data_IF_619311860523
#
_entry.id   IF_619311860523
#
_cell.length_a   1.000
_cell.length_b   1.000
_cell.length_c   1.000
_cell.angle_alpha   90.00
_cell.angle_beta   90.00
_cell.angle_gamma   90.00
#
_symmetry.space_group_name_H-M   'P 1'
#
loop_
_entity.id
_entity.type
_entity.pdbx_description
1 polymer ?
#
# COMPACT_ATOMS: atom_id res chain seq x y z
N UNK A 1 8.72 12.58 29.14
CA UNK A 1 7.37 11.53 28.74
C UNK A 1 7.74 10.73 27.63
N UNK A 2 7.49 9.75 27.30
CA UNK A 2 7.77 9.12 26.19
C UNK A 2 6.78 9.68 24.72
N UNK A 3 7.88 9.73 23.68
CA UNK A 3 7.59 10.51 22.27
C UNK A 3 6.24 10.27 22.06
N UNK A 4 4.73 10.83 21.73
CA UNK A 4 3.93 10.53 20.77
C UNK A 4 4.33 10.61 19.35
N UNK A 5 3.55 9.37 18.70
CA UNK A 5 4.16 8.78 17.45
C UNK A 5 2.50 9.03 16.88
N UNK A 6 2.32 9.78 16.15
CA UNK A 6 0.49 9.89 15.14
C UNK A 6 1.17 9.35 13.83
N UNK A 7 0.81 7.88 13.36
CA UNK A 7 0.71 7.35 11.94
C UNK A 7 -0.85 7.66 12.10
N UNK A 8 -1.29 6.97 10.50
CA UNK A 8 -2.73 6.70 9.78
C UNK A 8 -3.46 6.14 10.88
N UNK A 9 -3.15 4.85 10.90
CA UNK A 9 -3.57 3.68 12.07
C UNK A 9 -3.86 4.16 13.22
N UNK A 10 -2.91 4.96 14.17
CA UNK A 10 -3.32 5.43 15.56
C UNK A 10 -4.04 6.64 15.62
N UNK A 11 -3.94 8.03 14.24
CA UNK A 11 -5.17 8.74 14.17
C UNK A 11 -6.56 8.06 14.19
N UNK A 12 -6.62 6.62 13.11
CA UNK A 12 -8.00 5.82 12.84
C UNK A 12 -8.65 5.73 14.19
N UNK A 13 -7.64 4.82 15.18
CA UNK A 13 -7.71 4.72 16.30
C UNK A 13 -8.28 5.38 17.37
N UNK A 14 -7.75 6.70 17.35
CA UNK A 14 -7.99 7.59 18.69
C UNK A 14 -9.62 8.04 17.57
N UNK A 15 -9.47 8.35 16.03
CA UNK A 15 -11.06 8.41 16.03
C UNK A 15 -12.34 7.58 15.87
N UNK A 16 -12.32 6.40 16.01
CA UNK A 16 -13.13 5.56 16.69
C UNK A 16 -13.29 5.26 17.53
N UNK A 17 -12.40 5.26 18.88
CA UNK A 17 -11.93 5.16 20.54
C UNK A 17 -10.94 5.75 21.48
N UNK A 18 -10.93 6.70 21.90
CA UNK A 18 -9.43 7.07 22.44
C UNK A 18 -8.87 5.91 23.35
N UNK A 19 -10.37 5.10 24.01
CA UNK A 19 -9.19 3.90 24.72
C UNK A 19 -8.55 2.53 23.83
N UNK A 20 -8.85 2.97 22.81
CA UNK A 20 -8.47 1.99 21.66
C UNK A 20 -6.85 2.37 21.74
N UNK A 21 -7.13 3.72 21.15
CA UNK A 21 -5.73 4.81 21.05
C UNK A 21 -4.55 4.50 22.12
N UNK A 22 -5.40 4.55 23.09
CA UNK A 22 -4.35 4.73 24.78
C UNK A 22 -3.82 3.48 24.72
N UNK A 23 -5.03 2.20 24.64
CA UNK A 23 -4.50 0.80 25.20
C UNK A 23 -3.15 0.03 24.24
N UNK A 24 -3.18 0.70 22.85
CA UNK A 24 -2.67 0.61 21.23
C UNK A 24 -1.00 1.02 21.67
N UNK A 25 -1.32 2.42 21.45
CA UNK A 25 -0.50 3.12 21.26
C UNK A 25 0.46 3.89 22.93
N UNK A 26 -0.26 4.32 23.99
CA UNK A 26 0.39 4.52 24.41
C UNK A 26 0.98 2.93 25.57
N UNK A 27 0.00 2.11 25.98
CA UNK A 27 0.20 0.93 26.89
C UNK A 27 0.95 0.23 25.61
N UNK A 28 1.33 -0.24 24.25
CA UNK A 28 1.61 -1.04 23.89
C UNK A 28 0.55 -2.53 23.78
N UNK A 29 -0.04 -2.71 24.00
CA UNK A 29 -1.17 -3.79 23.82
C UNK A 29 -1.24 -3.85 22.76
N UNK A 30 -1.61 -5.32 22.33
CA UNK A 30 -1.29 -5.58 20.97
C UNK A 30 -2.74 -6.90 21.06
N UNK A 31 -2.60 -7.33 20.16
CA UNK A 31 -3.08 -8.58 19.68
C UNK A 31 -2.28 -9.57 19.43
N UNK A 32 -2.52 -10.87 20.41
CA UNK A 32 -1.17 -11.98 19.68
C UNK A 32 -1.58 -12.64 18.59
N UNK A 33 -2.53 -12.42 17.43
CA UNK A 33 -2.86 -12.88 16.20
C UNK A 33 -2.86 -11.51 15.16
N UNK A 34 -2.16 -11.76 13.99
CA UNK A 34 -2.72 -10.71 13.09
C UNK A 34 -3.94 -10.88 12.26
N UNK A 35 -4.88 -10.52 12.42
CA UNK A 35 -5.98 -9.92 11.62
C UNK A 35 -5.66 -10.65 9.87
N UNK A 36 -6.77 -11.78 9.74
CA UNK A 36 -7.22 -11.92 8.11
C UNK A 36 -6.69 -10.92 6.76
N UNK A 37 -7.53 -10.30 7.18
CA UNK A 37 -7.64 -8.62 6.20
C UNK A 37 -6.07 -8.13 6.10
N UNK A 38 -5.62 -8.00 7.27
CA UNK A 38 -3.93 -7.87 7.99
C UNK A 38 -3.09 -8.36 6.66
N UNK A 39 -3.06 -9.52 7.19
CA UNK A 39 -2.18 -10.45 6.17
C UNK A 39 -2.57 -10.49 4.60
N UNK A 40 -3.60 -10.54 4.35
CA UNK A 40 -3.88 -10.64 3.17
C UNK A 40 -3.47 -9.15 2.48
N UNK A 41 -3.90 -8.45 2.81
CA UNK A 41 -3.66 -6.76 2.37
C UNK A 41 -1.64 -6.97 2.21
N UNK A 42 -0.98 -7.12 3.48
CA UNK A 42 0.55 -7.25 3.70
C UNK A 42 0.86 -8.15 2.02
N UNK A 43 0.28 -9.25 2.46
CA UNK A 43 0.84 -9.99 0.93
C UNK A 43 0.53 -9.33 -0.53
N UNK A 44 -0.72 -8.49 -0.38
CA UNK A 44 -0.90 -7.82 -1.80
C UNK A 44 0.19 -6.94 -2.03
N UNK A 45 0.14 -6.48 -1.34
CA UNK A 45 1.74 -5.54 -1.22
C UNK A 45 2.92 -5.79 -1.53
N UNK A 46 3.36 -6.66 -0.73
CA UNK A 46 4.72 -7.56 -1.26
C UNK A 46 4.49 -8.40 -2.19
N UNK A 47 3.49 -8.91 -3.09
CA UNK A 47 3.49 -9.34 -4.58
C UNK A 47 3.72 -8.03 -5.72
N UNK A 48 2.95 -7.14 -5.52
CA UNK A 48 2.90 -6.14 -6.18
C UNK A 48 4.92 -5.46 -6.10
N UNK A 49 5.26 -5.75 -5.14
CA UNK A 49 6.63 -5.09 -5.22
C UNK A 49 7.41 -6.16 -5.80
N UNK A 50 7.11 -7.50 -6.05
CA UNK A 50 8.22 -8.48 -6.26
C UNK A 50 7.45 -8.55 -7.93
N UNK A 51 6.26 -7.85 -8.49
CA UNK A 51 5.69 -7.83 -10.06
C UNK A 51 6.55 -6.60 -10.86
N UNK A 52 6.68 -5.93 -9.74
CA UNK A 52 7.48 -4.73 -10.21
C UNK A 52 8.93 -4.53 -10.50
N UNK A 53 9.99 -5.74 -9.82
CA UNK A 53 10.94 -6.13 -10.48
C UNK A 53 10.76 -6.30 -11.82
N UNK A 54 12.06 -5.70 -12.61
CA UNK A 54 12.72 -5.94 -14.01
C UNK A 54 12.99 -6.57 -14.49
N UNK A 55 12.79 -7.88 -15.17
CA UNK A 55 13.64 -9.09 -15.39
C UNK A 55 14.61 -9.24 -15.86
N UNK A 56 15.93 -9.37 -15.53
CA UNK A 56 17.24 -9.46 -15.70
C UNK A 56 17.53 -8.26 -15.17
N UNK A 57 17.44 -7.58 -14.23
CA UNK A 57 18.04 -6.59 -13.07
C UNK A 57 18.57 -7.57 -12.41
N UNK A 58 19.38 -6.87 -11.59
CA UNK A 58 19.94 -7.15 -9.87
C UNK A 58 18.96 -7.05 -8.58
N UNK A 59 19.54 -8.60 -8.72
CA UNK A 59 18.25 -8.84 -7.27
C UNK A 59 18.64 -7.73 -6.56
N UNK A 60 17.08 -7.63 -5.40
CA UNK A 60 17.23 -6.40 -4.62
C UNK A 60 17.76 -7.02 -3.46
N UNK A 61 17.44 -8.17 -3.22
CA UNK A 61 18.52 -8.65 -1.83
C UNK A 61 19.84 -9.12 -2.46
N UNK A 62 20.58 -8.85 -3.50
CA UNK A 62 22.25 -9.11 -3.97
C UNK A 62 23.11 -8.57 -2.91
N UNK A 63 24.16 -9.25 -2.21
CA UNK A 63 24.57 -10.37 -2.99
C UNK A 63 23.78 -11.83 -1.73
N UNK A 64 22.93 -12.25 -2.96
CA UNK A 64 22.09 -13.20 -2.28
C UNK A 64 22.59 -14.78 -1.93
N UNK A 65 24.32 -14.82 -2.03
CA UNK A 65 24.96 -16.04 -1.63
C UNK A 65 25.32 -16.23 -0.01
N UNK A 66 25.00 -15.14 0.96
CA UNK A 66 25.85 -15.37 2.08
C UNK A 66 24.77 -16.37 3.18
N UNK A 67 23.63 -16.79 3.19
CA UNK A 67 22.47 -17.50 3.06
C UNK A 67 22.95 -18.65 3.23
N UNK A 68 21.81 -19.52 3.98
CA UNK A 68 22.00 -21.12 3.91
C UNK A 68 20.72 -21.94 3.06
N UNK A 69 19.87 -20.62 3.13
CA UNK A 69 18.79 -21.05 2.02
C UNK A 69 18.83 -20.14 0.63
N UNK A 70 18.51 -20.65 -0.30
CA UNK A 70 18.25 -19.81 -1.50
C UNK A 70 17.40 -18.60 -1.62
N UNK A 71 17.54 -17.80 -2.25
CA UNK A 71 16.69 -16.43 -2.20
C UNK A 71 15.70 -16.78 -2.92
N UNK A 72 14.43 -15.85 -2.41
CA UNK A 72 13.08 -16.62 -2.70
C UNK A 72 13.02 -15.93 -4.42
N UNK A 73 13.58 -14.81 -4.68
CA UNK A 73 13.34 -14.25 -5.93
C UNK A 73 14.24 -14.89 -6.61
N UNK A 74 15.65 -14.81 -6.69
CA UNK A 74 16.60 -15.09 -7.88
C UNK A 74 16.98 -16.47 -7.55
N UNK A 75 16.85 -16.92 -6.23
CA UNK A 75 17.69 -18.70 -6.34
C UNK A 75 18.52 -18.93 -6.82
N UNK A 76 19.23 -17.55 -5.87
CA UNK A 76 21.06 -17.52 -6.19
C UNK A 76 21.85 -17.55 -7.28
N UNK A 77 20.88 -16.72 -8.09
CA UNK A 77 21.20 -15.83 -9.36
C UNK A 77 21.54 -14.71 -9.56
N UNK A 78 21.28 -14.38 -8.57
CA UNK A 78 21.03 -12.40 -8.16
C UNK A 78 21.08 -11.80 -9.25
N UNK A 79 20.04 -12.48 -9.96
CA UNK A 79 19.53 -11.74 -11.27
C UNK A 79 17.72 -11.92 -11.03
N UNK A 80 16.67 -10.81 -11.19
CA UNK A 80 15.77 -11.52 -11.20
C UNK A 80 15.31 -12.30 -12.35
N UNK A 81 14.40 -13.14 -12.11
CA UNK A 81 13.98 -14.37 -13.16
C UNK A 81 13.57 -13.61 -14.51
N UNK A 82 13.55 -13.62 -15.92
CA UNK A 82 12.57 -13.33 -17.20
C UNK A 82 11.33 -13.44 -17.08
N UNK A 83 10.71 -14.80 -16.28
CA UNK A 83 9.62 -14.83 -15.80
C UNK A 83 9.39 -14.38 -14.22
N UNK A 84 8.87 -13.42 -13.90
CA UNK A 84 8.63 -12.40 -12.61
C UNK A 84 7.27 -13.19 -12.01
N UNK A 85 6.24 -14.03 -13.35
CA UNK A 85 5.81 -14.67 -12.10
C UNK A 85 5.99 -16.01 -11.39
N UNK A 86 7.41 -16.26 -11.46
CA UNK A 86 8.07 -17.35 -11.00
C UNK A 86 8.39 -17.06 -9.42
N UNK A 87 9.05 -16.16 -9.65
CA UNK A 87 9.49 -15.10 -8.60
C UNK A 87 8.16 -14.51 -7.19
N UNK A 88 7.05 -14.18 -7.82
CA UNK A 88 6.05 -14.17 -7.29
C UNK A 88 5.55 -15.25 -6.92
N UNK A 89 5.44 -16.33 -7.22
CA UNK A 89 5.10 -17.80 -6.89
C UNK A 89 5.80 -17.96 -5.53
N UNK A 90 7.47 -18.31 -5.88
CA UNK A 90 8.17 -18.33 -4.72
C UNK A 90 8.11 -17.41 -3.57
N UNK A 91 7.53 -16.21 -3.77
CA UNK A 91 7.69 -15.34 -2.06
C UNK A 91 6.36 -15.99 -1.87
N UNK A 92 5.13 -15.69 -2.49
CA UNK A 92 3.72 -16.53 -2.32
C UNK A 92 3.87 -17.50 -1.41
N UNK A 93 4.73 -18.79 -1.63
CA UNK A 93 4.58 -19.84 -1.01
C UNK A 93 5.48 -19.86 0.16
N UNK A 94 6.49 -18.82 0.43
CA UNK A 94 7.16 -18.80 1.32
C UNK A 94 6.43 -17.80 2.70
N UNK A 95 5.79 -16.54 1.83
CA UNK A 95 4.86 -15.59 2.56
C UNK A 95 3.55 -17.00 3.69
N UNK A 96 3.34 -17.95 3.13
CA UNK A 96 2.23 -18.74 3.65
C UNK A 96 3.06 -19.98 4.27
N UNK A 97 3.94 -20.64 4.10
CA UNK A 97 4.84 -21.38 5.00
C UNK A 97 4.81 -22.03 6.27
N UNK A 98 4.75 -20.85 7.30
CA UNK A 98 4.18 -20.79 8.25
C UNK A 98 2.61 -20.12 8.84
N UNK A 99 2.00 -19.66 8.18
CA UNK A 99 0.58 -19.34 8.73
C UNK A 99 -0.29 -20.81 8.75
N UNK A 100 -0.74 -20.62 10.18
CA UNK A 100 -1.88 -21.59 10.38
C UNK A 100 -3.12 -21.91 10.11
N UNK A 101 -3.67 -22.35 9.23
CA UNK A 101 -5.12 -22.34 9.07
C UNK A 101 -5.62 -23.29 9.78
N UNK A 102 -7.08 -23.36 10.26
CA UNK A 102 -7.75 -24.51 10.98
C UNK A 102 -7.70 -25.53 9.62
N UNK A 103 -8.44 -24.31 8.22
CA UNK A 103 -8.99 -25.67 7.54
C UNK A 103 -7.59 -25.46 5.86
N UNK A 104 -6.67 -26.54 5.92
CA UNK A 104 -5.98 -26.37 4.60
C UNK A 104 -6.73 -25.73 3.39
N UNK A 105 -7.71 -26.21 2.99
CA UNK A 105 -8.60 -25.18 1.73
C UNK A 105 -8.58 -23.79 1.89
N UNK A 106 -9.02 -23.49 2.69
CA UNK A 106 -9.51 -22.25 3.28
C UNK A 106 -7.70 -21.30 2.88
N UNK A 107 -6.79 -22.00 3.14
CA UNK A 107 -5.19 -21.66 2.68
C UNK A 107 -4.96 -21.27 1.46
N UNK A 108 -5.47 -22.66 0.53
CA UNK A 108 -5.02 -22.49 -0.71
C UNK A 108 -5.58 -21.54 -1.91
N UNK A 109 -7.08 -21.42 -1.32
CA UNK A 109 -8.07 -20.58 -1.78
C UNK A 109 -7.37 -19.35 -1.08
N UNK A 110 -7.14 -18.75 -0.22
CA UNK A 110 -6.55 -17.45 0.15
C UNK A 110 -5.18 -17.19 -1.01
N UNK A 111 -4.72 -18.28 -0.75
CA UNK A 111 -3.15 -18.13 -1.76
C UNK A 111 -3.75 -18.02 -3.36
N UNK A 112 -4.12 -18.67 -3.85
CA UNK A 112 -4.82 -18.67 -5.24
C UNK A 112 -5.50 -17.65 -5.32
N UNK A 113 -6.63 -17.00 -4.54
CA UNK A 113 -6.54 -15.90 -4.87
C UNK A 113 -6.22 -14.44 -4.88
N UNK A 114 -4.93 -14.38 -4.19
CA UNK A 114 -3.63 -13.65 -4.06
C UNK A 114 -2.89 -13.59 -5.54
N UNK A 115 -2.46 -14.72 -5.99
CA UNK A 115 -1.92 -14.98 -7.44
C UNK A 115 -3.04 -14.29 -8.82
N UNK A 116 -4.31 -15.03 -8.65
CA UNK A 116 -4.82 -14.56 -9.58
C UNK A 116 -5.26 -13.24 -9.84
N UNK A 117 -5.89 -12.56 -8.52
CA UNK A 117 -5.92 -11.01 -8.25
C UNK A 117 -4.28 -10.23 -8.92
N UNK A 118 -3.51 -10.71 -8.85
CA UNK A 118 -2.30 -10.06 -9.64
C UNK A 118 -2.10 -10.20 -10.64
N UNK A 119 -2.27 -11.41 -11.13
CA UNK A 119 -2.01 -11.82 -12.44
C UNK A 119 -3.22 -10.76 -13.51
N UNK A 120 -4.68 -10.60 -13.09
CA UNK A 120 -5.69 -10.14 -13.14
C UNK A 120 -4.98 -8.14 -13.28
N UNK A 121 -4.43 -8.55 -12.55
CA UNK A 121 -4.02 -6.60 -11.96
C UNK A 121 -3.20 -6.00 -13.38
N UNK A 122 -1.78 -6.89 -13.62
CA UNK A 122 -1.11 -7.02 -14.76
C UNK A 122 -1.68 -6.59 -15.88
N UNK A 123 -2.46 -7.74 -16.06
CA UNK A 123 -3.38 -7.57 -17.06
C UNK A 123 -3.97 -6.68 -17.56
N UNK A 124 -4.58 -6.13 -16.84
CA UNK A 124 -5.00 -4.16 -16.97
C UNK A 124 -4.21 -2.87 -17.24
N UNK A 125 -3.24 -3.15 -15.91
CA UNK A 125 -2.69 -2.06 -16.09
C UNK A 125 -1.24 -2.20 -16.91
N UNK A 126 -0.89 -3.45 -17.03
CA UNK A 126 0.71 -3.60 -17.77
C UNK A 126 1.10 -2.12 -18.53
N UNK A 127 0.59 -1.80 -19.60
CA UNK A 127 0.48 -0.73 -20.54
C UNK A 127 0.33 0.60 -19.73
N UNK A 128 -0.33 0.86 -18.18
CA UNK A 128 -0.22 2.18 -17.59
C UNK A 128 0.24 2.46 -16.35
N UNK A 129 1.92 1.94 -16.27
CA UNK A 129 2.37 2.33 -15.11
C UNK A 129 3.15 3.40 -15.15
N UNK A 130 2.79 4.62 -14.71
CA UNK A 130 3.38 5.66 -14.52
C UNK A 130 4.84 5.24 -14.05
N UNK A 131 6.02 6.59 -14.53
CA UNK A 131 7.48 6.43 -13.89
C UNK A 131 7.23 6.42 -12.35
N UNK A 132 7.72 5.92 -11.61
CA UNK A 132 7.98 5.59 -9.95
C UNK A 132 9.14 6.55 -9.37
N UNK A 133 9.21 7.42 -8.79
CA UNK A 133 9.84 8.38 -8.32
C UNK A 133 10.44 7.73 -7.25
N UNK A 134 9.58 6.94 -5.99
CA UNK A 134 10.09 6.36 -4.96
C UNK A 134 9.01 5.30 -4.73
N UNK A 135 9.53 4.32 -4.43
CA UNK A 135 8.78 3.33 -3.81
C UNK A 135 8.81 3.30 -1.50
N UNK A 136 8.18 2.85 -0.96
CA UNK A 136 7.90 2.72 0.86
C UNK A 136 8.70 3.87 1.22
N UNK A 137 8.53 5.09 0.83
CA UNK A 137 9.38 6.12 1.51
C UNK A 137 8.92 6.78 2.98
N UNK A 138 9.67 6.77 4.29
CA UNK A 138 9.62 6.81 5.31
C UNK A 138 9.57 8.23 5.36
N UNK A 139 8.76 8.66 6.06
CA UNK A 139 8.81 10.23 6.98
C UNK A 139 8.48 10.60 8.57
N UNK A 140 9.15 11.32 8.85
CA UNK A 140 8.86 12.05 10.26
C UNK A 140 9.01 12.77 10.22
N UNK A 141 7.84 13.74 10.84
CA UNK A 141 7.74 14.94 10.31
C UNK A 141 7.05 15.05 12.12
N UNK A 142 7.44 16.72 12.45
CA UNK A 142 7.12 17.13 13.80
C UNK A 142 5.46 17.68 13.26
N UNK A 143 4.91 17.66 14.52
CA UNK A 143 3.59 18.17 14.99
C UNK A 143 3.28 19.91 15.00
N UNK A 144 2.70 20.47 13.77
CA UNK A 144 2.86 21.77 14.32
C UNK A 144 1.42 21.95 14.67
N UNK A 145 1.71 23.20 15.62
CA UNK A 145 0.82 23.98 16.07
C UNK A 145 -0.11 24.76 14.76
N UNK A 146 -1.00 24.68 14.02
CA UNK A 146 -2.15 25.24 13.09
C UNK A 146 -1.67 27.01 13.74
N UNK A 147 -2.03 27.56 14.78
CA UNK A 147 -2.35 28.66 14.67
C UNK A 147 -1.27 29.57 14.83
N UNK A 148 -0.22 28.75 15.98
CA UNK A 148 1.10 29.67 16.12
C UNK A 148 2.62 28.54 15.13
N UNK A 149 2.58 27.71 14.18
CA UNK A 149 3.39 27.22 12.78
C UNK A 149 4.59 26.96 14.08
N UNK A 150 4.85 26.87 15.56
CA UNK A 150 5.50 25.74 15.99
C UNK A 150 5.31 24.84 16.46
N UNK A 151 6.55 23.67 16.73
CA UNK A 151 6.50 22.17 16.76
C UNK A 151 5.46 22.24 18.08
N UNK A 152 4.73 20.91 18.19
CA UNK A 152 4.17 20.60 19.62
C UNK A 152 5.51 19.49 20.11
N UNK A 153 5.95 19.56 21.28
CA UNK A 153 6.75 19.71 22.31
C UNK A 153 6.71 17.73 21.87
N UNK A 154 7.61 16.78 21.59
CA UNK A 154 7.38 15.39 21.70
C UNK A 154 6.35 14.82 20.53
N UNK A 155 5.89 15.82 20.17
CA UNK A 155 5.16 14.92 19.22
C UNK A 155 5.06 15.10 17.30
N UNK A 156 5.59 13.69 16.91
CA UNK A 156 5.76 13.48 15.53
C UNK A 156 4.38 12.05 14.87
N UNK A 157 4.30 13.00 13.41
CA UNK A 157 3.56 12.29 12.35
C UNK A 157 4.84 11.48 11.93
N UNK A 158 4.22 9.85 11.93
CA UNK A 158 5.09 8.85 11.06
C UNK A 158 4.26 8.00 10.56
N UNK A 159 4.58 7.75 9.21
CA UNK A 159 4.41 6.81 7.93
C UNK A 159 5.36 6.74 6.44
N UNK A 160 4.42 5.60 6.14
CA UNK A 160 5.60 5.36 4.99
C UNK A 160 4.32 5.59 3.85
N UNK A 161 4.91 6.13 2.58
CA UNK A 161 3.96 5.91 1.53
C UNK A 161 4.20 4.94 0.42
N UNK A 162 3.30 3.90 0.13
CA UNK A 162 3.62 3.18 -0.86
C UNK A 162 4.52 3.80 -1.69
N UNK A 163 4.08 4.39 -2.70
CA UNK A 163 4.53 4.68 -4.18
C UNK A 163 4.49 6.62 -4.75
N UNK A 164 5.75 6.75 -4.98
CA UNK A 164 5.41 8.31 -5.19
C UNK A 164 5.33 8.18 -7.13
N UNK A 165 4.64 8.63 -7.60
CA UNK A 165 4.57 8.72 -9.13
C UNK A 165 4.53 9.40 -9.62
N UNK A 166 5.62 9.92 -11.20
CA UNK A 166 5.52 11.12 -12.20
C UNK A 166 3.72 11.21 -12.86
N UNK A 167 3.36 12.25 -12.71
CA UNK A 167 2.18 12.44 -13.23
C UNK A 167 2.56 13.46 -14.51
N UNK A 168 1.88 13.88 -15.36
CA UNK A 168 1.84 14.95 -16.29
C UNK A 168 2.03 16.01 -16.07
N UNK A 169 1.50 16.75 -14.57
CA UNK A 169 2.09 18.03 -13.66
C UNK A 169 2.54 17.99 -12.35
N UNK A 170 3.19 16.78 -12.33
CA UNK A 170 4.08 16.74 -11.04
C UNK A 170 3.94 15.23 -10.52
N UNK A 171 4.02 14.92 -8.85
CA UNK A 171 4.02 14.21 -8.24
C UNK A 171 2.66 13.65 -8.04
N UNK A 172 2.50 12.45 -7.90
CA UNK A 172 1.10 12.01 -7.02
C UNK A 172 1.81 10.58 -6.21
N UNK A 173 0.88 10.49 -5.24
CA UNK A 173 0.70 9.39 -4.46
C UNK A 173 0.24 8.62 -4.75
N UNK A 174 0.78 7.63 -5.18
CA UNK A 174 0.08 5.91 -5.11
C UNK A 174 -0.04 5.14 -4.30
N UNK A 175 -1.53 4.79 -3.66
CA UNK A 175 -1.92 3.68 -3.14
C UNK A 175 -2.19 2.79 -3.38
N UNK A 176 -1.92 1.27 -3.31
CA UNK A 176 -2.56 0.30 -3.12
C UNK A 176 -3.91 -0.29 -2.40
N UNK A 177 -5.10 -0.42 -2.61
CA UNK A 177 -5.92 -1.01 -1.90
C UNK A 177 -6.45 -2.45 -2.31
N UNK A 178 -6.54 -3.57 -1.40
CA UNK A 178 -7.47 -4.59 -2.01
C UNK A 178 -8.89 -4.54 -0.72
N UNK A 179 -9.73 -4.67 -1.19
CA UNK A 179 -11.14 -4.51 -0.54
C UNK A 179 -12.10 -5.39 -0.96
N UNK A 180 -13.15 -6.27 -0.08
CA UNK A 180 -14.14 -7.17 -0.29
C UNK A 180 -15.05 -6.79 -0.97
N UNK A 181 -15.10 -4.69 -0.40
CA UNK A 181 -16.66 -3.77 -0.49
C UNK A 181 -16.55 -4.40 -2.43
N UNK A 182 -17.69 -3.89 -2.71
CA UNK A 182 -18.31 -3.22 -4.18
C UNK A 182 -17.41 -2.10 -4.94
N UNK A 183 -16.51 -2.12 -6.18
CA UNK A 183 -15.92 -1.29 -6.58
C UNK A 183 -16.37 -0.61 -7.71
N UNK A 184 -17.84 -0.79 -7.53
CA UNK A 184 -18.68 -0.62 -9.03
C UNK A 184 -18.84 1.19 -8.67
N UNK A 185 -18.37 2.12 -9.99
CA UNK A 185 -18.43 3.54 -9.64
C UNK A 185 -19.26 4.49 -8.98
N UNK A 186 -20.61 3.52 -8.50
CA UNK A 186 -21.62 4.32 -7.46
C UNK A 186 -21.63 3.78 -6.14
N UNK A 187 -20.77 2.86 -5.91
CA UNK A 187 -20.15 2.30 -4.64
C UNK A 187 -19.98 3.82 -3.39
N UNK A 188 -20.33 3.38 -2.48
CA UNK A 188 -19.95 4.21 -0.94
C UNK A 188 -18.36 3.80 -0.88
N UNK A 189 -17.80 2.87 -1.05
CA UNK A 189 -16.30 2.63 -0.80
C UNK A 189 -15.35 3.71 -1.21
N UNK A 190 -15.97 4.46 -2.62
CA UNK A 190 -15.18 5.52 -2.99
C UNK A 190 -15.01 6.90 -2.17
N UNK A 191 -16.29 7.42 -1.95
CA UNK A 191 -16.71 8.45 -0.92
C UNK A 191 -15.51 8.32 0.46
N UNK A 192 -15.35 7.07 0.61
CA UNK A 192 -14.71 7.04 2.43
C UNK A 192 -13.01 6.77 2.08
N UNK A 193 -12.91 6.54 0.82
CA UNK A 193 -11.30 6.73 0.15
C UNK A 193 -10.88 8.11 0.34
N UNK A 194 -11.72 9.19 0.09
CA UNK A 194 -11.05 10.38 -0.33
C UNK A 194 -10.95 10.68 1.32
N UNK A 195 -12.07 10.14 2.36
CA UNK A 195 -11.81 10.75 3.40
C UNK A 195 -10.75 10.10 4.96
N UNK A 196 -10.41 9.50 3.94
CA UNK A 196 -9.04 8.42 4.67
C UNK A 196 -7.77 9.14 5.04
N UNK A 197 -7.38 8.61 6.20
CA UNK A 197 -6.79 9.97 6.88
C UNK A 197 -5.03 9.56 6.44
N UNK A 198 -4.72 8.18 5.96
CA UNK A 198 -3.65 7.42 5.51
C UNK A 198 -3.64 8.73 4.22
N UNK A 199 -4.40 8.49 3.13
CA UNK A 199 -4.33 9.59 2.21
C UNK A 199 -3.86 11.07 2.34
N UNK A 200 -4.50 11.60 3.36
CA UNK A 200 -4.37 12.76 3.38
C UNK A 200 -3.36 13.36 4.00
N UNK A 201 -2.93 12.30 5.15
CA UNK A 201 -1.56 12.32 5.49
C UNK A 201 -0.04 12.22 4.77
N UNK A 202 -0.50 11.65 3.73
CA UNK A 202 0.74 11.06 2.56
C UNK A 202 1.02 12.38 2.07
N UNK A 203 0.00 13.15 1.49
CA UNK A 203 -0.14 14.03 0.85
C UNK A 203 0.48 15.24 1.78
N UNK A 204 -0.04 15.89 2.80
CA UNK A 204 0.47 16.35 3.78
C UNK A 204 2.20 16.30 3.90
N UNK A 205 2.58 15.12 4.31
CA UNK A 205 3.81 14.63 4.66
C UNK A 205 4.89 15.05 2.94
N UNK A 206 4.55 14.69 1.66
CA UNK A 206 4.69 15.05 0.66
C UNK A 206 5.45 16.56 0.54
N UNK A 207 4.40 16.69 0.53
CA UNK A 207 4.37 18.54 1.04
C UNK A 207 5.43 19.01 1.45
N UNK A 208 5.53 18.40 2.94
CA UNK A 208 6.41 18.92 3.96
C UNK A 208 8.12 18.68 3.95
N UNK A 209 7.67 17.39 3.04
CA UNK A 209 9.20 16.90 2.36
C UNK A 209 9.69 17.61 1.21
N UNK A 210 9.12 18.80 0.69
CA UNK A 210 9.31 19.54 -0.81
C UNK A 210 9.12 18.62 -1.40
N UNK A 211 9.11 17.69 -1.95
CA UNK A 211 8.81 17.05 -2.85
C UNK A 211 7.85 17.99 -3.61
N UNK A 212 7.99 18.82 -4.79
CA UNK A 212 8.04 19.81 -5.43
C UNK A 212 6.69 20.07 -5.86
N UNK A 213 5.92 21.27 -6.26
CA UNK A 213 4.72 21.51 -5.90
C UNK A 213 3.77 20.79 -7.28
N UNK A 214 2.70 20.23 -6.98
CA UNK A 214 1.72 19.78 -7.54
C UNK A 214 1.25 18.20 -7.32
N UNK A 215 1.14 18.71 -6.36
CA UNK A 215 0.35 16.74 -5.53
C UNK A 215 -0.75 16.30 -5.90
N UNK A 216 -0.85 15.12 -6.69
CA UNK A 216 -2.16 14.79 -6.94
C UNK A 216 -2.09 13.05 -6.35
N UNK A 217 -3.25 12.31 -5.96
CA UNK A 217 -3.04 11.28 -5.51
C UNK A 217 -3.68 10.47 -6.70
N UNK A 218 -3.05 8.84 -6.87
CA UNK A 218 -3.97 7.82 -7.82
C UNK A 218 -3.55 6.98 -6.74
N UNK A 219 -5.32 6.37 -6.50
CA UNK A 219 -5.38 5.24 -5.82
C UNK A 219 -6.00 3.63 -7.27
N UNK A 220 -5.25 3.35 -6.55
CA UNK A 220 -6.13 1.92 -7.03
C UNK A 220 -6.06 1.17 -5.98
N UNK A 221 -7.57 -0.09 -6.28
CA UNK A 221 -8.36 -0.93 -5.76
C UNK A 221 -9.01 -1.67 -6.56
N UNK A 222 -8.07 -3.64 -6.17
CA UNK A 222 -8.66 -4.44 -6.57
C UNK A 222 -9.87 -5.22 -5.60
N UNK A 223 -10.92 -5.46 -6.23
CA UNK A 223 -12.04 -6.16 -5.47
C UNK A 223 -11.41 -7.78 -5.30
N UNK A 224 -11.64 -8.45 -4.70
CA UNK A 224 -11.13 -9.88 -3.72
C UNK A 224 -12.08 -10.55 -4.00
N UNK A 225 -11.69 -11.43 -5.66
CA UNK A 225 -13.06 -11.74 -6.65
C UNK A 225 -13.60 -13.17 -5.90
N UNK A 226 -14.88 -12.87 -5.43
CA UNK A 226 -15.65 -13.56 -5.46
C UNK A 226 -17.11 -13.69 -6.35
N UNK A 227 -17.14 -12.69 -6.97
CA UNK A 227 -18.67 -13.18 -7.91
C UNK A 227 -18.22 -11.65 -8.95
N UNK A 228 -18.47 -12.32 -9.96
CA UNK A 228 -18.95 -11.48 -11.50
C UNK A 228 -18.91 -9.77 -11.21
N UNK A 229 -18.21 -9.20 -12.28
CA UNK A 229 -18.63 -7.75 -12.51
C UNK A 229 -18.42 -7.43 -13.70
N UNK A 230 -18.89 -6.21 -14.52
CA UNK A 230 -18.95 -5.63 -15.63
C UNK A 230 -18.04 -4.68 -15.90
N UNK A 231 -16.99 -4.63 -16.64
CA UNK A 231 -16.16 -2.60 -16.87
C UNK A 231 -17.24 -1.88 -17.05
N UNK A 232 -16.66 -0.73 -16.17
CA UNK A 232 -17.13 0.96 -16.63
C UNK A 232 -15.74 1.74 -16.70
N UNK A 233 -15.30 2.51 -17.41
CA UNK A 233 -14.31 3.71 -17.33
C UNK A 233 -15.09 4.61 -17.39
N UNK A 234 -15.11 5.52 -16.32
CA UNK A 234 -15.55 6.77 -16.10
C UNK A 234 -14.26 8.09 -15.26
N UNK A 235 -13.99 9.01 -16.81
CA UNK A 235 -12.90 9.97 -16.23
C UNK A 235 -14.05 11.57 -15.88
N UNK A 236 -13.98 11.69 -15.15
CA UNK A 236 -14.66 12.74 -13.93
C UNK A 236 -13.73 14.13 -14.71
N UNK A 237 -13.75 15.11 -15.86
CA UNK A 237 -12.95 15.98 -15.78
C UNK A 237 -13.47 17.48 -14.63
N UNK A 238 -12.83 17.86 -13.38
CA UNK A 238 -13.26 19.18 -12.96
C UNK A 238 -12.61 19.75 -12.58
N UNK A 239 -12.90 21.01 -11.94
CA UNK A 239 -12.38 22.44 -12.88
C UNK A 239 -10.62 23.17 -12.11
N UNK A 240 -10.41 23.80 -12.67
CA UNK A 240 -9.11 24.44 -12.85
C UNK A 240 -8.89 25.61 -11.46
N UNK A 241 -8.72 24.84 -10.59
CA UNK A 241 -8.35 25.84 -9.37
C UNK A 241 -7.74 25.18 -8.19
N UNK A 242 -6.75 24.40 -8.20
CA UNK A 242 -6.23 24.19 -6.55
C UNK A 242 -6.45 23.15 -5.54
N UNK A 243 -7.39 22.00 -6.75
CA UNK A 243 -8.07 21.45 -6.00
C UNK A 243 -7.01 19.88 -5.92
N UNK A 244 -6.81 18.91 -5.50
CA UNK A 244 -6.27 17.96 -5.23
C UNK A 244 -7.04 17.25 -6.25
N UNK A 245 -6.64 16.68 -7.09
CA UNK A 245 -7.21 15.60 -7.77
C UNK A 245 -7.00 14.12 -7.48
N UNK A 246 -7.40 13.49 -7.22
CA UNK A 246 -8.06 12.00 -6.92
C UNK A 246 -7.87 11.22 -8.34
N UNK A 247 -6.94 10.58 -8.79
CA UNK A 247 -7.63 10.04 -9.72
C UNK A 247 -7.51 8.21 -9.23
N UNK A 248 -8.69 7.56 -9.29
CA UNK A 248 -9.00 6.37 -8.89
C UNK A 248 -9.36 5.75 -9.68
N UNK A 249 -8.73 4.41 -9.58
CA UNK A 249 -9.03 3.62 -10.65
C UNK A 249 -9.50 1.82 -10.33
N UNK A 250 -10.35 1.14 -11.17
CA UNK A 250 -10.81 0.04 -10.23
C UNK A 250 -10.65 -1.27 -11.72
N UNK A 251 -10.26 -2.44 -11.08
CA UNK A 251 -10.17 -3.47 -11.73
C UNK A 251 -11.93 -4.93 -11.09
#
# INVERSE_FOLDING_TARGET
MKKLILSASSIGAFKSCPIRFRNTYVYGIRKVEDSESQRVGTNWHLLLEVAALVPGDDCPSAPCHEDPEPCVICEGTNVVPDDIMEAVTRVLNKAYENVNFADPEAKEIERVTLLHALAGYRWHYDEQLEPVVATEQYFSLPLLNPQTGHPVPDVFIKGRIDKLIEVANGIAVKEHKSTSKSIDPDSTYWGHLNLDVQTTMYIYAARRMQMTPGLDVDHDAVHSLTQSSTMYTTSQRSDRRNSLRVIVRSL
#
